data_IF_840551282019
#
_entry.id   IF_840551282019
#
_cell.length_a   1.000
_cell.length_b   1.000
_cell.length_c   1.000
_cell.angle_alpha   90.00
_cell.angle_beta   90.00
_cell.angle_gamma   90.00
#
_symmetry.space_group_name_H-M   'P 1'
#
loop_
_entity.id
_entity.type
_entity.pdbx_description
1 polymer ?
#
# COMPACT_ATOMS: atom_id res chain seq x y z
N UNK A 1 23.96 46.99 4.34
CA UNK A 1 24.11 46.15 5.54
C UNK A 1 22.96 45.92 6.65
N UNK A 2 22.29 45.08 6.54
CA UNK A 2 21.94 43.92 6.70
C UNK A 2 20.50 43.34 6.09
N UNK A 3 20.58 42.91 5.05
CA UNK A 3 19.17 41.85 4.52
C UNK A 3 19.46 40.66 5.53
N UNK A 4 17.97 40.55 6.58
CA UNK A 4 18.52 39.33 7.45
C UNK A 4 17.69 38.59 6.58
N UNK A 5 17.69 37.68 5.64
CA UNK A 5 17.14 36.71 5.24
C UNK A 5 16.78 35.60 6.31
N UNK A 6 15.59 35.52 6.89
CA UNK A 6 14.87 34.69 7.45
C UNK A 6 14.77 33.79 6.28
N UNK A 7 15.70 32.49 6.45
CA UNK A 7 15.97 31.15 6.03
C UNK A 7 14.53 30.69 5.99
N UNK A 8 13.94 30.73 5.52
CA UNK A 8 12.46 29.89 5.49
C UNK A 8 12.97 28.53 5.75
N UNK A 9 12.52 28.00 6.45
CA UNK A 9 12.91 26.50 6.72
C UNK A 9 11.21 25.78 6.42
N UNK A 10 11.73 25.37 5.39
CA UNK A 10 10.62 24.45 4.69
C UNK A 10 11.23 22.83 4.14
N UNK A 11 11.85 22.37 5.02
CA UNK A 11 12.06 20.96 4.99
C UNK A 11 11.36 20.01 4.98
N UNK A 12 10.30 19.93 5.99
CA UNK A 12 9.10 19.07 6.66
C UNK A 12 7.82 18.88 5.68
N UNK A 13 7.49 19.71 4.94
CA UNK A 13 6.37 19.23 3.60
C UNK A 13 7.00 18.65 2.72
N UNK A 14 7.95 18.62 2.34
CA UNK A 14 8.89 17.74 1.05
C UNK A 14 9.04 16.81 1.75
N UNK A 15 9.02 15.93 2.82
CA UNK A 15 9.35 15.09 3.68
C UNK A 15 8.15 14.40 3.80
N UNK A 16 7.14 14.61 4.21
CA UNK A 16 5.49 13.95 4.44
C UNK A 16 5.21 13.66 2.77
N UNK A 17 5.32 14.88 2.33
CA UNK A 17 4.65 14.34 0.92
C UNK A 17 5.10 13.17 -0.43
N UNK A 18 6.85 13.38 0.44
CA UNK A 18 7.75 11.80 -0.44
C UNK A 18 7.03 10.51 0.20
N UNK A 19 6.85 10.44 0.99
CA UNK A 19 6.56 9.36 2.28
C UNK A 19 4.95 9.24 1.76
N UNK A 20 4.04 10.25 1.92
CA UNK A 20 3.01 9.71 1.10
C UNK A 20 2.62 9.14 -0.10
N UNK A 21 3.70 10.07 -1.11
CA UNK A 21 3.81 9.34 -2.77
C UNK A 21 3.77 7.72 -2.81
N UNK A 22 5.12 7.16 -1.70
CA UNK A 22 5.71 6.15 -1.60
C UNK A 22 4.35 4.60 -1.20
N UNK A 23 3.93 5.97 -0.26
CA UNK A 23 2.38 5.09 0.35
C UNK A 23 1.38 4.63 -0.59
N UNK A 24 1.08 6.16 -1.55
CA UNK A 24 0.23 6.09 -2.73
C UNK A 24 0.78 4.96 -3.56
N UNK A 25 2.08 5.35 -4.24
CA UNK A 25 2.40 3.89 -5.44
C UNK A 25 2.01 2.59 -5.23
N UNK A 26 2.39 2.02 -3.77
CA UNK A 26 1.94 0.67 -2.92
C UNK A 26 1.22 0.69 -2.82
N UNK A 27 -0.09 1.60 -2.86
CA UNK A 27 -1.65 1.45 -2.36
C UNK A 27 -2.10 0.86 -3.91
N UNK A 28 -1.53 2.03 -4.79
CA UNK A 28 -2.20 1.29 -6.40
C UNK A 28 -1.62 0.08 -6.92
N UNK A 29 -0.28 -0.39 -6.72
CA UNK A 29 0.06 -1.62 -6.57
C UNK A 29 -0.83 -2.46 -5.90
N UNK A 30 -1.15 -2.82 -4.83
CA UNK A 30 -2.30 -3.52 -3.96
C UNK A 30 -3.97 -3.35 -4.67
N UNK A 31 -4.08 -1.98 -5.17
CA UNK A 31 -4.91 -2.21 -5.52
C UNK A 31 -5.55 -3.13 -7.12
N UNK A 32 -4.47 -3.03 -8.05
CA UNK A 32 -4.74 -3.42 -8.92
C UNK A 32 -4.28 -4.62 -8.88
N UNK A 33 -3.38 -5.15 -8.26
CA UNK A 33 -2.74 -6.81 -8.13
C UNK A 33 -3.91 -7.66 -7.24
N UNK A 34 -4.93 -7.09 -6.98
CA UNK A 34 -5.64 -7.70 -6.17
C UNK A 34 -7.02 -7.81 -6.78
N UNK A 35 -6.99 -6.69 -7.66
CA UNK A 35 -8.50 -6.59 -8.71
C UNK A 35 -8.04 -7.56 -9.91
N UNK A 36 -6.68 -7.53 -10.31
CA UNK A 36 -6.24 -8.68 -11.21
C UNK A 36 -6.44 -10.17 -10.88
N UNK A 37 -6.12 -10.41 -9.68
CA UNK A 37 -6.28 -11.41 -9.31
C UNK A 37 -8.29 -11.81 -8.83
N UNK A 38 -8.69 -11.29 -8.68
CA UNK A 38 -10.10 -10.89 -8.23
C UNK A 38 -10.93 -11.61 -9.17
N UNK A 39 -10.12 -11.12 -10.90
CA UNK A 39 -10.82 -11.77 -12.07
C UNK A 39 -10.36 -13.33 -12.47
N UNK A 40 -9.37 -13.85 -11.76
CA UNK A 40 -8.88 -14.94 -12.21
C UNK A 40 -9.18 -16.05 -10.97
N UNK A 41 -9.30 -15.82 -9.87
CA UNK A 41 -10.11 -16.62 -9.36
C UNK A 41 -11.31 -17.31 -9.20
N UNK A 42 -11.28 -18.60 -9.60
CA UNK A 42 -12.61 -19.44 -9.34
C UNK A 42 -13.66 -19.49 -8.57
N UNK A 43 -12.99 -19.21 -7.08
CA UNK A 43 -14.07 -19.50 -6.08
C UNK A 43 -14.47 -18.36 -5.36
N UNK A 44 -16.17 -18.19 -5.12
CA UNK A 44 -16.67 -16.93 -4.93
C UNK A 44 -15.72 -16.22 -3.52
N UNK A 45 -15.38 -17.58 -2.51
CA UNK A 45 -14.70 -17.38 -0.85
C UNK A 45 -13.13 -15.96 -1.19
N UNK A 46 -12.54 -16.74 -2.31
CA UNK A 46 -11.17 -15.72 -2.74
C UNK A 46 -11.56 -14.78 -3.40
N UNK A 47 -12.71 -14.78 -4.46
CA UNK A 47 -13.10 -13.50 -5.25
C UNK A 47 -13.41 -12.37 -4.45
N UNK A 48 -14.44 -12.86 -3.20
CA UNK A 48 -15.11 -11.69 -2.24
C UNK A 48 -13.86 -11.08 -1.69
N UNK A 49 -12.76 -12.15 -1.05
CA UNK A 49 -11.46 -11.24 -0.25
C UNK A 49 -10.87 -10.29 -1.31
N UNK A 50 -10.52 -10.98 -2.84
CA UNK A 50 -9.64 -10.05 -3.58
C UNK A 50 -10.37 -8.85 -4.13
N UNK A 51 -11.77 -8.34 -4.47
CA UNK A 51 -12.59 -7.82 -4.16
C UNK A 51 -12.47 -6.33 -2.63
N UNK A 52 -12.35 -7.03 -1.86
CA UNK A 52 -12.57 -6.50 -0.55
C UNK A 52 -11.15 -5.71 -0.33
N UNK A 53 -10.03 -6.35 -0.38
CA UNK A 53 -8.94 -6.07 -0.63
C UNK A 53 -8.45 -5.39 -1.12
N UNK A 54 -8.98 -4.96 -2.87
CA UNK A 54 -8.84 -3.88 -3.77
C UNK A 54 -9.26 -3.00 -3.41
N UNK A 55 -10.55 -2.68 -3.00
CA UNK A 55 -11.50 -1.97 -2.78
C UNK A 55 -10.92 -0.82 -1.58
N UNK A 56 -9.97 -1.72 -0.72
CA UNK A 56 -9.64 -1.05 0.53
C UNK A 56 -8.09 -0.41 0.45
N UNK A 57 -7.59 -0.54 -0.31
CA UNK A 57 -6.41 -0.16 -1.73
C UNK A 57 -6.87 1.16 -2.08
N UNK A 58 -7.29 0.67 -2.76
CA UNK A 58 -8.19 1.89 -3.59
C UNK A 58 -8.48 2.94 -3.01
N UNK A 59 -9.40 3.03 -1.85
CA UNK A 59 -9.91 4.27 -0.81
C UNK A 59 -8.70 4.70 -0.06
N UNK A 60 -7.64 3.81 0.04
CA UNK A 60 -6.50 4.41 0.64
C UNK A 60 -5.81 5.15 0.02
N UNK A 61 -5.74 4.99 -1.54
CA UNK A 61 -4.64 5.62 -2.64
C UNK A 61 -5.76 6.88 -2.76
N UNK A 62 -7.04 6.93 -2.55
CA UNK A 62 -7.72 8.56 -3.25
C UNK A 62 -7.49 9.02 -1.87
N UNK A 63 -7.41 8.64 -0.52
CA UNK A 63 -7.54 9.79 0.46
C UNK A 63 -5.80 10.04 0.35
N UNK A 64 -4.91 9.24 0.33
CA UNK A 64 -3.49 9.48 0.00
C UNK A 64 -3.14 10.89 -0.89
N UNK A 65 -4.26 10.56 -2.37
CA UNK A 65 -3.82 11.55 -3.04
C UNK A 65 -4.67 12.69 -2.91
N UNK A 66 -5.31 12.92 -2.11
CA UNK A 66 -6.08 13.89 -2.08
C UNK A 66 -5.59 15.10 -1.05
N UNK A 67 -4.26 13.75 -0.19
CA UNK A 67 -3.41 15.16 1.01
C UNK A 67 -2.12 15.17 0.28
N UNK A 68 -1.74 14.81 -0.66
CA UNK A 68 -0.35 15.02 -1.33
C UNK A 68 -0.74 16.66 -2.10
N UNK A 69 -1.69 16.57 -2.25
CA UNK A 69 -1.75 18.19 -3.01
C UNK A 69 -0.99 17.97 -4.74
N UNK A 70 0.12 19.01 -4.65
CA UNK A 70 1.14 19.04 -5.60
C UNK A 70 2.25 17.66 -5.73
N UNK A 71 2.25 17.03 -6.54
CA UNK A 71 3.25 15.96 -6.80
C UNK A 71 4.43 16.35 -6.65
N UNK A 72 5.49 16.10 -5.49
CA UNK A 72 6.93 16.47 -5.26
C UNK A 72 7.57 16.40 -7.16
N UNK A 73 8.53 16.97 -7.57
CA UNK A 73 9.10 17.17 -8.38
C UNK A 73 9.89 15.85 -8.79
N UNK A 74 10.08 14.75 -9.64
CA UNK A 74 10.74 13.91 -9.39
C UNK A 74 12.00 14.38 -9.63
N UNK A 75 13.08 14.39 -8.37
CA UNK A 75 14.39 14.24 -8.19
C UNK A 75 15.06 13.27 -8.88
N UNK A 76 14.30 11.87 -8.98
CA UNK A 76 15.58 10.58 -9.16
C UNK A 76 15.83 9.93 -7.87
N UNK A 77 14.94 10.84 -6.52
CA UNK A 77 15.86 10.19 -5.37
C UNK A 77 14.03 9.35 -4.67
N UNK A 78 13.37 8.63 -5.20
CA UNK A 78 12.23 8.11 -4.85
C UNK A 78 12.83 6.61 -3.89
N UNK A 79 12.01 6.49 -2.72
CA UNK A 79 12.71 5.14 -2.00
C UNK A 79 12.67 4.17 -2.97
N UNK A 80 13.53 2.63 -2.51
CA UNK A 80 13.43 1.70 -3.58
C UNK A 80 12.31 0.46 -2.58
N UNK A 81 11.39 0.89 -1.80
CA UNK A 81 10.32 -0.16 -1.38
C UNK A 81 9.41 0.07 -2.34
N UNK A 82 8.04 0.89 -2.91
CA UNK A 82 7.82 0.61 -3.48
C UNK A 82 8.10 0.28 -5.42
N UNK A 83 9.09 0.15 -5.33
CA UNK A 83 10.00 -0.48 -6.41
C UNK A 83 9.58 -2.37 -6.04
N UNK A 84 10.08 -2.43 -5.12
CA UNK A 84 10.37 -3.55 -4.46
C UNK A 84 8.91 -4.20 -4.61
N UNK A 85 7.95 -3.51 -4.13
CA UNK A 85 6.38 -4.08 -3.98
C UNK A 85 5.70 -4.23 -5.33
N UNK A 86 5.93 -3.29 -6.34
CA UNK A 86 5.80 -3.43 -7.85
C UNK A 86 6.12 -4.68 -8.25
N UNK A 87 7.23 -5.09 -8.09
CA UNK A 87 7.72 -6.04 -8.30
C UNK A 87 7.42 -7.58 -8.08
N UNK A 88 7.74 -7.13 -6.95
CA UNK A 88 6.66 -8.31 -6.13
C UNK A 88 5.32 -8.55 -6.43
N UNK A 89 4.50 -7.99 -6.73
CA UNK A 89 3.38 -8.02 -7.30
C UNK A 89 3.38 -8.74 -8.68
N UNK A 90 4.52 -8.34 -9.45
CA UNK A 90 3.95 -8.56 -11.08
C UNK A 90 4.58 -10.07 -11.25
N UNK A 91 5.27 -10.14 -10.06
CA UNK A 91 5.98 -11.55 -9.55
C UNK A 91 5.26 -12.61 -9.67
N UNK A 92 4.16 -12.01 -8.50
CA UNK A 92 3.03 -13.13 -8.67
C UNK A 92 2.06 -13.50 -8.94
N UNK A 93 1.58 -12.36 -9.51
CA UNK A 93 0.95 -12.65 -11.18
C UNK A 93 0.72 -13.11 -12.08
N UNK A 94 2.43 -13.20 -12.15
CA UNK A 94 3.33 -14.04 -13.24
C UNK A 94 3.42 -15.68 -13.51
N UNK A 95 2.88 -15.71 -12.06
CA UNK A 95 2.96 -17.59 -11.55
C UNK A 95 1.88 -17.57 -11.90
N UNK A 96 2.35 -19.68 -12.02
CA UNK A 96 1.07 -20.45 -12.38
C UNK A 96 -0.81 -20.07 -11.31
N UNK A 97 -1.70 -20.50 -11.65
CA UNK A 97 -2.95 -19.82 -10.46
C UNK A 97 -2.65 -20.55 -9.53
N UNK A 98 -2.68 -21.56 -9.23
CA UNK A 98 -2.15 -22.61 -8.28
C UNK A 98 -1.65 -21.70 -7.11
N UNK A 99 -0.48 -20.71 -7.27
CA UNK A 99 0.48 -20.32 -6.64
C UNK A 99 0.64 -18.73 -6.45
N UNK A 100 -0.51 -18.05 -7.07
CA UNK A 100 -0.75 -16.95 -7.20
C UNK A 100 -1.32 -16.29 -6.04
N UNK A 101 -2.10 -16.72 -5.96
CA UNK A 101 -3.39 -16.43 -4.61
C UNK A 101 -2.46 -16.18 -3.34
N UNK A 102 -1.42 -17.46 -3.07
CA UNK A 102 -0.65 -17.34 -1.34
C UNK A 102 0.48 -15.86 -1.94
N UNK A 103 1.01 -16.22 -2.82
CA UNK A 103 1.92 -14.97 -3.33
C UNK A 103 1.34 -13.98 -3.20
N UNK A 104 0.40 -13.37 -3.91
CA UNK A 104 -0.86 -11.76 -3.75
C UNK A 104 -0.69 -11.74 -2.49
N UNK A 105 -1.04 -12.84 -1.43
CA UNK A 105 -1.68 -12.50 -0.30
C UNK A 105 -0.48 -12.10 0.61
N UNK A 106 0.81 -12.82 0.36
CA UNK A 106 2.49 -12.32 1.04
C UNK A 106 2.82 -11.44 0.59
N UNK A 107 2.73 -10.76 -0.55
CA UNK A 107 2.89 -9.22 -0.88
C UNK A 107 2.15 -8.02 -0.03
N UNK A 108 0.60 -8.67 -0.06
CA UNK A 108 0.06 -8.17 0.68
C UNK A 108 0.68 -7.44 2.17
N UNK A 109 0.54 -8.70 2.65
CA UNK A 109 1.31 -8.40 3.83
C UNK A 109 2.67 -7.70 4.25
N UNK A 110 3.32 -7.77 3.28
CA UNK A 110 4.75 -6.53 2.47
C UNK A 110 4.16 -5.83 3.00
N UNK A 111 3.50 -4.76 2.06
CA UNK A 111 2.70 -3.41 1.80
C UNK A 111 2.34 -3.38 3.23
N UNK A 112 1.29 -4.01 3.85
CA UNK A 112 0.88 -3.70 5.15
C UNK A 112 2.23 -3.19 6.14
N UNK A 113 3.14 -3.86 6.24
CA UNK A 113 4.76 -3.51 7.18
C UNK A 113 5.39 -2.78 6.69
N UNK A 114 5.64 -2.42 5.11
CA UNK A 114 6.26 -1.06 4.80
C UNK A 114 5.09 0.12 5.07
N UNK A 115 4.27 -0.11 4.76
CA UNK A 115 3.09 1.41 4.99
C UNK A 115 3.14 1.30 6.19
N UNK A 116 3.29 0.80 7.38
CA UNK A 116 3.44 1.09 8.67
C UNK A 116 5.17 1.29 9.23
N UNK A 117 5.99 1.29 8.79
CA UNK A 117 6.81 1.64 8.83
C UNK A 117 7.29 3.28 8.34
N UNK A 118 6.69 3.27 7.24
CA UNK A 118 6.70 4.87 7.16
C UNK A 118 5.76 5.81 7.76
N UNK A 119 4.51 5.05 7.99
CA UNK A 119 3.82 5.18 8.97
C UNK A 119 4.12 6.00 9.96
N UNK A 120 5.19 5.38 10.74
CA UNK A 120 6.30 6.08 11.70
C UNK A 120 6.85 7.51 12.12
N UNK A 121 7.04 7.62 10.51
CA UNK A 121 7.94 8.66 9.67
C UNK A 121 7.14 9.83 9.73
N UNK A 122 5.87 9.93 9.50
CA UNK A 122 5.00 10.83 9.33
C UNK A 122 4.99 11.91 10.64
N UNK A 123 5.29 12.95 10.26
CA UNK A 123 4.91 13.96 11.35
C UNK A 123 3.28 14.27 11.60
N UNK A 124 2.34 14.65 10.97
CA UNK A 124 1.20 14.68 10.35
C UNK A 124 0.85 13.81 11.56
N UNK A 125 -0.46 14.18 12.48
CA UNK A 125 -1.59 12.69 13.22
C UNK A 125 -2.54 12.49 12.85
N UNK A 126 -3.35 13.72 11.81
CA UNK A 126 -4.25 13.01 11.27
C UNK A 126 -4.11 11.86 9.84
N UNK A 127 -2.98 11.77 9.27
CA UNK A 127 -2.33 11.13 8.29
C UNK A 127 -2.68 10.11 9.00
N UNK A 128 -1.45 10.11 9.90
CA UNK A 128 -1.68 8.54 10.99
C UNK A 128 -2.83 7.68 11.35
N UNK A 129 -3.46 8.08 12.14
CA UNK A 129 -5.05 7.40 12.44
C UNK A 129 -5.77 6.83 11.07
N UNK A 130 -5.46 7.87 9.59
CA UNK A 130 -6.32 7.34 8.86
C UNK A 130 -5.75 6.01 8.01
N UNK A 131 -4.37 6.01 7.71
CA UNK A 131 -3.86 5.19 6.99
C UNK A 131 -3.95 3.62 7.81
N UNK A 132 -3.46 4.02 9.41
CA UNK A 132 -3.74 2.93 10.29
C UNK A 132 -4.58 2.03 10.40
N UNK A 133 -6.18 2.71 10.30
CA UNK A 133 -7.33 1.94 10.07
C UNK A 133 -7.73 1.70 9.10
N UNK A 134 -7.03 2.40 7.81
CA UNK A 134 -7.03 0.98 6.47
C UNK A 134 -6.27 0.04 6.98
N UNK A 135 -4.94 0.20 7.05
CA UNK A 135 -3.92 -0.95 7.05
C UNK A 135 -4.73 -1.98 8.07
N UNK A 136 -5.09 -1.63 9.16
CA UNK A 136 -5.90 -2.58 10.12
C UNK A 136 -7.02 -3.35 9.11
N UNK A 137 -8.04 -3.08 8.64
CA UNK A 137 -8.89 -3.23 7.75
C UNK A 137 -8.27 -4.33 6.81
N UNK A 138 -7.41 -4.12 6.24
CA UNK A 138 -6.66 -4.40 5.21
C UNK A 138 -6.32 -6.19 6.16
N UNK A 139 -5.44 -6.29 7.14
CA UNK A 139 -4.77 -7.12 7.93
C UNK A 139 -5.96 -8.16 8.57
N UNK A 140 -6.80 -7.30 9.02
CA UNK A 140 -8.35 -8.39 9.58
C UNK A 140 -8.91 -8.92 8.28
N UNK A 141 -9.08 -8.46 6.82
CA UNK A 141 -9.51 -9.62 6.07
C UNK A 141 -8.36 -10.64 5.80
N UNK A 142 -6.96 -10.22 5.68
CA UNK A 142 -6.15 -11.17 5.23
C UNK A 142 -6.12 -12.49 6.87
N UNK A 143 -5.66 -11.64 7.79
CA UNK A 143 -6.36 -12.84 9.03
C UNK A 143 -7.07 -13.89 8.61
N UNK A 144 -8.53 -13.15 8.56
CA UNK A 144 -9.66 -14.78 8.04
C UNK A 144 -9.46 -15.70 7.33
N UNK A 145 -9.05 -14.98 6.10
CA UNK A 145 -8.42 -16.04 5.07
C UNK A 145 -7.89 -17.17 5.15
N UNK A 146 -6.63 -16.52 5.96
CA UNK A 146 -5.51 -17.26 6.25
C UNK A 146 -6.07 -18.32 7.32
N UNK A 147 -6.54 -17.54 8.16
CA UNK A 147 -7.63 -18.65 9.61
C UNK A 147 -8.47 -19.81 8.67
N UNK A 148 -9.08 -19.27 7.90
CA UNK A 148 -10.15 -20.17 6.70
C UNK A 148 -9.76 -21.56 5.91
N UNK A 149 -8.39 -20.74 5.31
CA UNK A 149 -7.63 -21.78 4.66
C UNK A 149 -6.67 -22.83 5.47
N UNK A 150 -6.14 -22.31 6.30
CA UNK A 150 -5.58 -23.21 7.75
C UNK A 150 -6.56 -24.47 8.34
N UNK A 151 -7.98 -24.43 8.23
CA UNK A 151 -8.98 -24.88 8.45
C UNK A 151 -9.24 -25.91 7.35
N UNK A 152 -9.50 -25.26 6.46
CA UNK A 152 -9.53 -26.17 4.99
C UNK A 152 -8.61 -26.70 4.87
N UNK A 153 -7.59 -27.09 5.18
CA UNK A 153 -5.89 -27.62 4.91
C UNK A 153 -5.69 -27.22 3.49
N UNK A 154 -6.02 -25.74 2.99
CA UNK A 154 -5.35 -25.07 1.69
C UNK A 154 -4.07 -24.48 1.74
N UNK A 155 -2.85 -24.70 0.99
CA UNK A 155 -1.79 -24.04 1.61
C UNK A 155 -2.09 -22.91 0.49
#
# INVERSE_FOLDING_TARGET
MLDDHRSEKMPSLNRDSRILCDMLSMCFDGFFANSALCGRVGNTVDKHVFKKISSLYRRLAERLLQSVGRLPEDTGTMSPEPRYIATAYLSALNTADKHSLSRVMSVNWQVIKCISKLVGELENKLFVSMIVDYLACIQVVLDNVKKRRKAAKLS
#
